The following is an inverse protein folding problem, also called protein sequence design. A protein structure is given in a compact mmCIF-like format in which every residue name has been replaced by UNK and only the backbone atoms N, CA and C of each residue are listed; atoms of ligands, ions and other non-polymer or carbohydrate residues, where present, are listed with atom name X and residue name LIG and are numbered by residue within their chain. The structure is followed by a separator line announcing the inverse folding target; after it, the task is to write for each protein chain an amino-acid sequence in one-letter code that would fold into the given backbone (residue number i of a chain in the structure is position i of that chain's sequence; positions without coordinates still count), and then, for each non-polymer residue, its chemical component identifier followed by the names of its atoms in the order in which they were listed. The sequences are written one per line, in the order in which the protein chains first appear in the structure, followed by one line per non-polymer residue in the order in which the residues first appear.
data_IF_334221570081
#
_entry.id   IF_334221570081
#
_cell.length_a   1.000
_cell.length_b   1.000
_cell.length_c   1.000
_cell.angle_alpha   90.00
_cell.angle_beta   90.00
_cell.angle_gamma   90.00
#
_symmetry.space_group_name_H-M   'P 1'
#
loop_
_entity.id
_entity.type
_entity.pdbx_description
1 polymer ?
#
# COMPACT_ATOMS: atom_id res chain seq x y z
N UNK A 1 -7.17 22.60 12.83
CA UNK A 1 -7.39 22.01 11.08
C UNK A 1 -6.64 20.98 10.53
N UNK A 2 -6.76 20.08 10.30
CA UNK A 2 -6.27 19.67 9.22
C UNK A 2 -7.38 18.27 9.71
N UNK A 3 -8.08 18.12 8.48
CA UNK A 3 -8.87 16.94 8.16
C UNK A 3 -7.78 15.80 7.47
N UNK A 4 -7.97 14.73 8.18
CA UNK A 4 -7.82 13.04 7.86
C UNK A 4 -8.26 13.47 6.14
N UNK A 5 -7.02 13.73 5.17
CA UNK A 5 -7.78 13.11 4.07
C UNK A 5 -8.27 11.58 3.84
N UNK A 6 -9.89 11.85 3.74
CA UNK A 6 -10.23 10.53 3.48
C UNK A 6 -9.44 9.55 2.35
N UNK A 7 -9.11 8.62 2.90
CA UNK A 7 -8.86 7.45 1.49
C UNK A 7 -8.72 7.25 0.60
N UNK A 8 -9.24 8.68 -0.20
CA UNK A 8 -9.73 8.10 -1.52
C UNK A 8 -8.94 7.75 -2.42
N UNK A 9 -9.20 6.05 -2.50
CA UNK A 9 -7.95 5.72 -3.30
C UNK A 9 -8.38 6.34 -4.81
N UNK A 10 -6.95 6.87 -4.98
CA UNK A 10 -6.92 6.99 -6.69
C UNK A 10 -7.23 6.53 -7.54
N UNK A 11 -7.83 6.46 -9.06
CA UNK A 11 -7.37 5.43 -9.59
C UNK A 11 -5.68 5.34 -10.39
N UNK A 12 -5.05 4.30 -10.12
CA UNK A 12 -4.12 4.10 -11.06
C UNK A 12 -2.99 4.31 -9.60
N UNK A 13 -3.52 4.47 -8.43
CA UNK A 13 -2.90 4.39 -7.50
C UNK A 13 -2.40 2.77 -6.74
N UNK A 14 -3.70 2.19 -7.04
CA UNK A 14 -3.78 0.47 -6.84
C UNK A 14 -4.43 -0.52 -7.52
N UNK A 15 -3.71 -1.15 -7.49
CA UNK A 15 -3.72 -3.33 -8.23
C UNK A 15 -4.61 -3.97 -7.67
N UNK A 16 -5.91 -5.09 -8.40
CA UNK A 16 -6.06 -6.04 -7.52
C UNK A 16 -5.08 -6.95 -8.49
N UNK A 17 -5.04 -8.02 -7.39
CA UNK A 17 -4.31 -9.12 -7.68
C UNK A 17 -4.94 -10.10 -6.96
N UNK A 18 -5.48 -11.39 -8.37
CA UNK A 18 -5.86 -12.70 -7.40
C UNK A 18 -4.39 -14.00 -6.71
N UNK A 19 -4.59 -13.51 -5.91
CA UNK A 19 -3.67 -15.12 -5.11
C UNK A 19 -4.38 -16.56 -5.72
N UNK A 20 -3.07 -16.59 -5.49
CA UNK A 20 -3.26 -18.74 -5.77
C UNK A 20 -4.43 -19.16 -5.08
N UNK A 21 -4.19 -18.94 -3.87
CA UNK A 21 -5.83 -19.11 -3.21
C UNK A 21 -7.29 -18.49 -3.22
N UNK A 22 -7.12 -17.87 -4.42
CA UNK A 22 -8.54 -17.49 -4.82
C UNK A 22 -8.80 -16.24 -3.95
N UNK A 23 -7.98 -15.57 -2.96
CA UNK A 23 -8.26 -14.15 -2.70
C UNK A 23 -7.74 -13.17 -3.69
N UNK A 24 -8.89 -12.64 -3.62
CA UNK A 24 -8.37 -10.76 -4.40
C UNK A 24 -7.70 -10.05 -3.23
N UNK A 25 -7.01 -9.58 -3.47
CA UNK A 25 -6.27 -8.31 -2.60
C UNK A 25 -5.73 -7.32 -3.48
N UNK A 26 -5.67 -6.40 -2.90
CA UNK A 26 -5.67 -5.37 -3.21
C UNK A 26 -4.26 -4.60 -2.60
N UNK A 27 -3.04 -3.83 -3.92
CA UNK A 27 -2.08 -3.61 -3.72
C UNK A 27 -1.74 -2.09 -4.04
N UNK A 28 -1.05 -1.25 -2.97
CA UNK A 28 -0.87 0.03 -2.66
C UNK A 28 0.57 0.40 -3.44
N UNK A 29 0.74 1.33 -4.48
CA UNK A 29 1.78 1.76 -5.13
C UNK A 29 2.60 2.58 -3.62
N UNK A 30 3.99 2.70 -4.02
CA UNK A 30 4.47 3.46 -3.05
C UNK A 30 5.62 4.02 -3.82
N UNK A 31 5.11 5.69 -3.76
CA UNK A 31 5.65 6.27 -4.95
C UNK A 31 7.41 6.75 -4.18
N UNK A 32 8.44 6.93 -3.20
CA UNK A 32 9.34 6.80 -3.10
C UNK A 32 10.01 5.27 -3.66
N UNK A 33 9.64 4.24 -3.10
CA UNK A 33 9.88 2.97 -3.71
C UNK A 33 10.14 2.07 -4.73
N UNK A 34 8.85 2.84 -5.70
CA UNK A 34 8.74 3.02 -6.70
C UNK A 34 8.51 1.24 -6.98
N UNK A 35 7.77 0.33 -6.08
CA UNK A 35 6.93 -0.37 -5.76
C UNK A 35 5.81 -0.84 -5.66
N UNK A 36 4.67 -1.98 -6.04
CA UNK A 36 3.75 -1.90 -5.80
C UNK A 36 3.89 -2.64 -4.17
N UNK A 37 3.42 -2.62 -3.18
CA UNK A 37 3.48 -3.07 -1.15
C UNK A 37 2.29 -4.00 -1.80
N UNK A 38 3.62 -4.64 -0.67
CA UNK A 38 2.81 -6.13 -0.77
C UNK A 38 1.80 -5.81 0.80
N UNK A 39 0.39 -6.59 0.96
CA UNK A 39 -0.76 -6.41 1.79
C UNK A 39 0.37 -6.34 3.32
N UNK A 40 -0.13 -5.01 4.33
CA UNK A 40 0.09 -5.08 5.46
C UNK A 40 1.71 -4.37 5.53
N UNK A 41 2.66 -3.95 4.22
CA UNK A 41 3.40 -3.17 4.21
C UNK A 41 3.12 -1.48 3.93
N UNK A 42 4.22 -0.86 4.86
CA UNK A 42 3.83 0.86 4.76
C UNK A 42 5.13 1.30 4.74
N UNK A 43 5.40 2.72 3.68
CA UNK A 43 6.40 3.23 3.63
C UNK A 43 6.59 4.02 5.00
N UNK A 44 7.98 3.72 5.94
CA UNK A 44 7.99 4.83 6.73
C UNK A 44 9.37 5.46 6.26
N UNK A 45 8.77 6.94 6.06
CA UNK A 45 9.99 8.04 5.69
C UNK A 45 10.74 8.46 6.75
N UNK A 46 10.69 8.04 7.94
CA UNK A 46 11.85 8.00 9.06
C UNK A 46 13.04 7.01 8.49
N UNK A 47 13.05 5.72 8.20
CA UNK A 47 13.74 4.55 8.01
C UNK A 47 13.77 4.69 6.29
N UNK A 48 13.24 5.53 5.84
CA UNK A 48 13.27 5.15 4.56
C UNK A 48 13.20 4.41 3.48
N UNK A 49 12.14 3.17 4.46
CA UNK A 49 11.65 1.81 4.22
C UNK A 49 10.49 1.20 3.95
N UNK A 50 9.96 0.85 3.21
CA UNK A 50 8.84 -0.20 3.11
C UNK A 50 8.87 -0.91 4.43
N UNK A 51 8.47 -0.99 5.48
CA UNK A 51 8.38 -1.72 6.88
C UNK A 51 6.78 -2.28 6.53
N UNK A 52 6.53 -3.68 7.02
CA UNK A 52 6.18 -4.63 6.82
C UNK A 52 5.55 -4.80 8.80
N UNK A 53 4.25 -5.27 9.08
CA UNK A 53 4.02 -5.57 10.19
C UNK A 53 3.44 -7.17 10.42
N UNK A 54 4.43 -7.58 10.68
CA UNK A 54 4.42 -9.34 11.09
C UNK A 54 3.31 -9.29 12.32
N UNK A 55 2.26 -9.88 12.12
CA UNK A 55 1.42 -10.33 13.20
C UNK A 55 1.35 -11.60 13.26
#
# INVERSE_FOLDING_TARGET
ITSSPQSVALPGRTIEVQMHTGHVIQLKFCSTCKIFRPPRVSHCSLCDACIGKLK
#
